data_IF_235360316773
#
_entry.id   IF_235360316773
#
_cell.length_a   1.000
_cell.length_b   1.000
_cell.length_c   1.000
_cell.angle_alpha   90.00
_cell.angle_beta   90.00
_cell.angle_gamma   90.00
#
_symmetry.space_group_name_H-M   'P 1'
#
loop_
_entity.id
_entity.type
_entity.pdbx_description
1 polymer ?
#
# COMPACT_ATOMS: atom_id res chain seq x y z
N UNK A 1 24.23 14.55 9.29
CA UNK A 1 23.06 14.79 9.84
C UNK A 1 22.60 15.67 8.49
N UNK A 2 23.23 16.27 7.52
CA UNK A 2 22.26 17.39 6.49
C UNK A 2 22.41 16.19 5.26
N UNK A 3 23.18 15.83 5.37
CA UNK A 3 23.29 14.75 3.95
C UNK A 3 22.26 13.97 3.80
N UNK A 4 21.55 13.55 5.10
CA UNK A 4 20.41 12.63 5.13
C UNK A 4 18.71 13.38 4.94
N UNK A 5 19.16 14.28 5.42
CA UNK A 5 18.04 15.55 4.90
C UNK A 5 17.78 16.14 4.00
N UNK A 6 18.89 16.36 3.09
CA UNK A 6 18.44 16.48 1.77
C UNK A 6 18.20 15.13 0.65
N UNK A 7 18.52 14.25 1.00
CA UNK A 7 18.10 13.30 -0.09
C UNK A 7 16.82 12.70 0.91
N UNK A 8 16.54 12.63 1.93
CA UNK A 8 15.37 12.29 1.82
C UNK A 8 14.13 13.12 1.51
N UNK A 9 14.69 14.43 1.60
CA UNK A 9 13.69 15.14 0.66
C UNK A 9 13.84 15.26 -0.44
N UNK A 10 14.77 14.61 -0.76
CA UNK A 10 14.28 14.04 -2.80
C UNK A 10 13.87 12.67 -3.12
N UNK A 11 14.01 11.77 -1.90
CA UNK A 11 13.03 10.50 -1.70
C UNK A 11 11.49 10.31 -2.67
N UNK A 12 11.20 11.27 -2.16
CA UNK A 12 9.79 11.39 -2.87
C UNK A 12 9.24 11.64 -4.53
N UNK A 13 10.74 12.26 -4.75
CA UNK A 13 10.60 12.61 -6.70
C UNK A 13 10.95 11.43 -7.44
N UNK A 14 12.23 10.78 -6.67
CA UNK A 14 12.56 9.71 -7.01
C UNK A 14 11.60 8.71 -7.03
N UNK A 15 10.57 8.30 -6.56
CA UNK A 15 9.88 7.29 -6.50
C UNK A 15 9.02 7.62 -7.48
N UNK A 16 8.43 9.29 -7.29
CA UNK A 16 7.31 8.98 -8.30
C UNK A 16 7.65 9.71 -9.53
N UNK A 17 8.80 10.23 -9.90
CA UNK A 17 9.29 9.80 -11.37
C UNK A 17 10.42 8.18 -12.15
N UNK A 18 10.17 7.21 -11.10
CA UNK A 18 10.44 5.81 -11.58
C UNK A 18 10.12 5.20 -12.27
N UNK A 19 10.47 5.01 -13.60
CA UNK A 19 9.99 4.35 -14.58
C UNK A 19 9.49 2.93 -14.01
N UNK A 20 10.09 1.98 -12.92
CA UNK A 20 10.06 0.82 -12.26
C UNK A 20 10.20 1.06 -10.80
N UNK A 21 9.91 0.15 -9.99
CA UNK A 21 10.24 0.23 -8.70
C UNK A 21 10.13 -0.90 -8.08
N UNK A 22 11.04 -1.71 -8.03
CA UNK A 22 12.04 -2.88 -8.09
C UNK A 22 12.28 -3.48 -6.20
N UNK A 23 11.35 -4.11 -5.54
CA UNK A 23 10.73 -3.97 -4.45
C UNK A 23 11.18 -5.62 -3.74
N UNK A 24 12.68 -5.49 -3.12
CA UNK A 24 12.17 -7.13 -2.27
C UNK A 24 11.83 -6.81 -0.89
N UNK A 25 10.36 -7.19 -1.22
CA UNK A 25 9.62 -7.45 0.18
C UNK A 25 9.88 -8.12 1.16
N UNK A 26 10.49 -9.36 1.17
CA UNK A 26 10.85 -10.71 1.89
C UNK A 26 12.15 -10.41 2.54
N UNK A 27 13.16 -9.29 2.19
CA UNK A 27 14.34 -9.20 2.66
C UNK A 27 14.22 -8.52 4.11
N UNK A 28 14.96 -8.78 4.98
CA UNK A 28 14.93 -8.24 5.89
C UNK A 28 15.63 -6.92 5.80
N UNK A 29 17.11 -6.53 5.21
CA UNK A 29 17.46 -5.55 4.96
C UNK A 29 17.95 -5.56 3.83
N UNK A 30 19.27 -4.64 3.32
CA UNK A 30 19.66 -4.95 2.02
C UNK A 30 20.53 -5.74 1.03
N UNK A 31 20.89 -6.83 2.24
CA UNK A 31 22.04 -7.56 1.85
C UNK A 31 21.02 -8.79 1.40
N UNK A 32 19.48 -8.85 1.46
CA UNK A 32 19.14 -10.49 1.18
C UNK A 32 18.56 -11.01 -0.33
N UNK A 33 18.31 -9.14 -1.33
CA UNK A 33 18.06 -9.53 -2.28
C UNK A 33 17.08 -10.00 -2.85
N UNK A 34 16.61 -9.63 -4.17
CA UNK A 34 15.48 -10.03 -4.61
C UNK A 34 15.02 -11.64 -4.67
N UNK A 35 15.92 -12.48 -5.01
CA UNK A 35 15.74 -13.55 -4.99
C UNK A 35 15.91 -14.80 -3.97
N UNK A 36 14.94 -15.22 -3.59
CA UNK A 36 14.68 -16.64 -2.55
C UNK A 36 14.66 -17.99 -3.15
N UNK A 37 14.76 -19.04 -2.88
CA UNK A 37 14.27 -20.07 -3.41
C UNK A 37 13.13 -20.50 -2.51
N UNK A 38 12.28 -20.60 -3.60
CA UNK A 38 11.24 -20.76 -2.90
C UNK A 38 10.21 -22.03 -3.50
N UNK A 39 9.73 -22.60 -2.38
CA UNK A 39 9.08 -23.71 -2.05
C UNK A 39 7.77 -24.19 -3.27
N UNK A 40 7.98 -24.45 -4.24
CA UNK A 40 7.06 -24.36 -5.53
C UNK A 40 5.39 -25.13 -4.77
N UNK A 41 5.82 -26.55 -4.00
CA UNK A 41 4.83 -27.01 -3.85
C UNK A 41 3.94 -26.67 -2.53
N UNK A 42 4.30 -25.46 -2.51
CA UNK A 42 3.49 -24.61 -0.95
C UNK A 42 2.34 -23.59 -1.89
N UNK A 43 2.65 -23.35 -3.08
CA UNK A 43 2.32 -22.06 -3.73
C UNK A 43 0.93 -22.76 -5.01
N UNK A 44 2.55 -23.89 -5.71
CA UNK A 44 1.77 -24.14 -6.97
C UNK A 44 0.82 -25.14 -7.65
N UNK A 45 -0.20 -25.19 -7.78
CA UNK A 45 -1.12 -26.32 -8.46
C UNK A 45 -0.21 -27.27 -8.80
N UNK A 46 -0.06 -28.73 -7.90
CA UNK A 46 0.03 -30.02 -8.78
C UNK A 46 -0.80 -30.62 -10.17
N UNK A 47 -0.58 -31.09 -10.81
CA UNK A 47 -0.88 -31.88 -11.93
C UNK A 47 -0.94 -33.69 -11.55
N UNK A 48 -1.75 -33.75 -10.67
CA UNK A 48 -1.95 -35.09 -10.17
C UNK A 48 -2.22 -36.06 -11.09
N UNK A 49 -3.29 -35.87 -12.29
CA UNK A 49 -3.99 -37.01 -13.50
C UNK A 49 -4.12 -35.86 -14.49
N UNK A 50 -3.78 -36.38 -15.51
CA UNK A 50 -4.64 -36.17 -16.88
C UNK A 50 -5.05 -37.06 -17.63
N UNK A 51 -6.09 -37.17 -18.58
CA UNK A 51 -7.12 -38.05 -19.20
C UNK A 51 -7.23 -36.70 -20.75
N UNK A 52 -7.83 -37.72 -21.85
CA UNK A 52 -8.57 -37.13 -22.89
C UNK A 52 -9.58 -36.08 -22.45
N UNK A 53 -10.35 -36.16 -21.51
CA UNK A 53 -11.55 -35.17 -21.18
C UNK A 53 -10.89 -33.95 -19.88
N UNK A 54 -9.73 -34.64 -19.06
CA UNK A 54 -10.12 -33.67 -17.47
C UNK A 54 -8.87 -33.94 -17.37
N UNK A 55 -7.82 -32.89 -16.01
CA UNK A 55 -7.24 -33.18 -15.85
C UNK A 55 -7.46 -32.80 -14.31
N UNK A 56 -6.67 -33.56 -13.13
CA UNK A 56 -6.71 -32.98 -11.95
C UNK A 56 -5.57 -32.48 -11.09
N UNK A 57 -5.93 -31.33 -10.25
CA UNK A 57 -4.75 -30.82 -9.98
C UNK A 57 -4.89 -30.71 -8.70
N UNK A 58 -4.16 -30.82 -7.40
CA UNK A 58 -3.85 -30.50 -6.27
C UNK A 58 -3.45 -29.09 -5.69
N UNK A 59 -4.40 -27.82 -5.29
CA UNK A 59 -3.81 -27.12 -5.03
C UNK A 59 -4.15 -26.58 -3.62
N UNK A 60 -2.88 -25.86 -3.23
CA UNK A 60 -2.74 -24.93 -1.57
C UNK A 60 -4.83 -24.87 -1.31
N UNK A 61 -4.61 -25.16 -0.11
CA UNK A 61 -6.02 -24.55 0.10
C UNK A 61 -6.24 -23.09 0.31
N UNK A 62 -5.75 -21.78 0.34
CA UNK A 62 -5.14 -20.13 -0.09
C UNK A 62 -5.23 -19.99 -1.24
N UNK A 63 -5.79 -20.56 -2.54
CA UNK A 63 -5.62 -19.60 -3.65
C UNK A 63 -6.56 -18.99 -3.63
N UNK A 64 -7.63 -18.33 -3.43
CA UNK A 64 -8.22 -17.55 -2.68
C UNK A 64 -7.29 -16.52 -1.99
N UNK A 65 -7.07 -15.13 -2.37
CA UNK A 65 -5.96 -13.79 -2.29
C UNK A 65 -4.81 -14.68 -1.11
N UNK A 66 -3.77 -15.08 -0.66
CA UNK A 66 -3.10 -15.26 0.44
C UNK A 66 -3.21 -14.39 1.54
N UNK A 67 -4.45 -14.60 2.15
CA UNK A 67 -4.44 -14.25 3.40
C UNK A 67 -2.93 -13.45 4.43
N UNK A 68 -2.39 -12.31 3.46
CA UNK A 68 -1.10 -11.90 3.80
C UNK A 68 -1.66 -11.18 5.43
N UNK A 69 -1.46 -12.03 6.49
CA UNK A 69 -1.84 -11.27 7.69
C UNK A 69 -0.69 -11.28 8.59
N UNK A 70 0.57 -11.73 7.86
CA UNK A 70 1.65 -11.23 8.24
C UNK A 70 2.36 -10.16 6.88
N UNK A 71 2.53 -9.05 7.72
CA UNK A 71 3.43 -7.72 7.07
C UNK A 71 4.47 -8.33 6.76
N UNK A 72 5.37 -7.96 5.54
CA UNK A 72 6.34 -8.48 5.04
C UNK A 72 7.51 -7.83 5.84
N UNK A 73 9.07 -8.15 5.92
CA UNK A 73 9.82 -7.16 6.78
C UNK A 73 10.15 -6.08 6.36
N UNK A 74 9.91 -5.94 4.96
CA UNK A 74 10.06 -4.45 4.53
C UNK A 74 8.81 -3.85 4.65
N UNK A 75 7.13 -4.34 4.68
CA UNK A 75 6.42 -3.90 4.72
C UNK A 75 6.26 -2.94 6.46
N UNK A 76 7.04 -3.38 7.64
CA UNK A 76 7.22 -2.88 8.67
C UNK A 76 7.55 -1.55 8.68
N UNK A 77 8.47 -1.18 7.58
CA UNK A 77 9.13 0.12 7.26
C UNK A 77 8.82 1.22 8.00
N UNK A 78 8.36 2.44 8.02
CA UNK A 78 7.56 3.81 8.15
C UNK A 78 7.70 4.42 6.95
N UNK A 79 8.65 4.21 6.19
CA UNK A 79 9.35 4.86 4.82
C UNK A 79 8.93 4.16 3.60
N UNK A 80 8.16 2.88 3.95
CA UNK A 80 7.43 2.22 2.89
C UNK A 80 6.01 3.04 2.39
N UNK A 81 5.39 3.67 2.79
CA UNK A 81 4.20 4.37 2.78
C UNK A 81 4.79 5.31 0.90
N UNK A 82 5.50 5.81 1.04
CA UNK A 82 6.41 6.28 -0.44
C UNK A 82 6.47 5.66 -1.25
N UNK A 83 7.33 4.08 -0.91
CA UNK A 83 7.63 3.41 -1.79
C UNK A 83 6.98 2.50 -2.17
N UNK A 84 5.57 2.68 -1.57
CA UNK A 84 4.11 1.83 -1.98
C UNK A 84 3.70 2.61 -2.98
N UNK A 85 3.16 4.00 -2.39
CA UNK A 85 2.03 4.96 -3.03
C UNK A 85 2.54 5.28 -4.05
N UNK A 86 4.01 6.05 -3.98
CA UNK A 86 4.27 7.15 -5.26
C UNK A 86 4.68 6.56 -6.79
N UNK A 87 5.43 5.33 -6.31
CA UNK A 87 5.49 4.93 -7.84
C UNK A 87 4.95 3.95 -8.97
N UNK A 88 4.95 4.91 -10.07
CA UNK A 88 3.69 4.30 -10.72
C UNK A 88 3.08 2.59 -11.28
N UNK A 89 4.76 2.11 -11.18
CA UNK A 89 5.00 0.50 -11.66
C UNK A 89 5.68 -0.14 -10.29
N UNK A 90 5.52 -1.15 -9.76
CA UNK A 90 5.97 -1.63 -8.87
C UNK A 90 6.25 -3.01 -8.90
N UNK A 91 7.43 -3.80 -9.20
CA UNK A 91 7.10 -5.20 -8.70
C UNK A 91 8.01 -5.48 -7.85
N UNK A 92 7.10 -6.47 -7.15
CA UNK A 92 7.37 -6.77 -5.62
C UNK A 92 7.99 -8.44 -5.68
N UNK A 93 9.00 -8.48 -5.04
CA UNK A 93 9.63 -9.67 -4.79
C UNK A 93 9.36 -10.13 -3.40
N UNK A 94 8.07 -11.05 -3.44
CA UNK A 94 8.06 -11.62 -1.95
C UNK A 94 8.34 -12.89 -1.83
N UNK A 95 8.62 -13.48 -0.56
CA UNK A 95 8.63 -14.82 -0.07
C UNK A 95 8.11 -15.89 -1.06
N UNK A 96 7.35 -15.82 -1.01
CA UNK A 96 6.57 -17.15 -1.97
C UNK A 96 6.32 -16.70 -3.43
N UNK A 97 6.10 -15.74 -3.79
CA UNK A 97 6.04 -15.11 -5.51
C UNK A 97 6.32 -13.24 -5.73
N UNK A 98 5.96 -13.29 -7.09
CA UNK A 98 5.98 -12.52 -7.50
C UNK A 98 4.89 -11.34 -7.69
N UNK A 99 4.35 -9.53 -7.38
CA UNK A 99 3.45 -9.28 -7.67
C UNK A 99 4.30 -8.00 -8.41
N UNK A 100 3.14 -7.69 -9.31
CA UNK A 100 2.87 -6.51 -10.24
C UNK A 100 1.90 -5.73 -9.35
N UNK A 101 2.03 -4.25 -9.48
CA UNK A 101 1.03 -3.47 -8.95
C UNK A 101 1.48 -1.73 -9.99
N UNK A 102 0.55 -1.44 -10.48
CA UNK A 102 0.58 -0.72 -11.69
C UNK A 102 -1.22 0.36 -10.96
N UNK A 103 -1.55 1.76 -11.44
CA UNK A 103 -2.54 2.04 -11.63
C UNK A 103 -3.80 1.59 -12.08
N UNK A 104 -3.51 1.30 -13.05
CA UNK A 104 -4.20 0.18 -13.88
C UNK A 104 -4.24 -1.13 -13.89
N UNK A 105 -3.19 -2.08 -13.24
CA UNK A 105 -2.93 -3.66 -13.53
C UNK A 105 -2.77 -3.38 -11.90
N UNK A 106 -3.25 -5.42 -11.54
CA UNK A 106 -2.02 -5.75 -10.45
C UNK A 106 -2.15 -7.07 -11.22
N UNK A 107 -1.13 -7.77 -10.68
CA UNK A 107 -0.32 -9.37 -11.33
C UNK A 107 -0.08 -9.77 -10.25
N UNK A 108 -0.09 -11.39 -10.15
CA UNK A 108 0.42 -11.91 -9.08
C UNK A 108 1.01 -13.60 -10.14
N UNK A 109 2.06 -14.01 -9.88
CA UNK A 109 2.59 -15.45 -9.96
C UNK A 109 1.45 -16.86 -9.95
N UNK A 110 0.09 -16.30 -8.83
CA UNK A 110 -0.40 -17.24 -8.04
C UNK A 110 -1.70 -16.90 -9.71
N UNK A 111 -1.81 -16.07 -9.81
CA UNK A 111 -3.17 -15.85 -10.53
C UNK A 111 -3.02 -16.48 -12.50
N UNK A 112 -1.61 -16.58 -12.64
CA UNK A 112 -1.58 -17.28 -13.84
C UNK A 112 -1.95 -18.76 -13.50
N UNK A 113 -2.50 -19.49 -12.43
CA UNK A 113 -2.59 -20.59 -11.71
C UNK A 113 -3.90 -21.19 -12.04
N UNK A 114 -4.70 -20.08 -11.28
CA UNK A 114 -6.30 -20.35 -11.05
C UNK A 114 -6.92 -19.54 -12.11
N UNK A 115 -6.27 -19.06 -13.87
CA UNK A 115 -6.95 -18.99 -14.32
C UNK A 115 -7.93 -17.80 -14.71
N UNK A 116 -7.98 -17.10 -13.05
CA UNK A 116 -8.55 -16.29 -13.08
C UNK A 116 -7.77 -15.26 -11.58
N UNK A 117 -7.38 -13.73 -12.02
CA UNK A 117 -7.25 -13.18 -11.07
C UNK A 117 -8.38 -12.31 -10.20
N UNK A 118 -8.58 -12.19 -9.17
CA UNK A 118 -9.88 -10.81 -8.70
C UNK A 118 -10.02 -10.00 -9.62
N UNK A 119 -11.69 -9.63 -9.53
CA UNK A 119 -11.69 -8.55 -10.88
C UNK A 119 -11.45 -7.16 -10.12
N UNK A 120 -10.85 -6.48 -10.95
CA UNK A 120 -10.67 -5.06 -10.04
C UNK A 120 -11.43 -4.38 -8.88
N UNK A 121 -12.72 -4.64 -8.95
CA UNK A 121 -13.48 -4.34 -8.17
C UNK A 121 -13.49 -5.22 -6.68
N UNK A 122 -12.98 -6.44 -6.68
CA UNK A 122 -12.90 -7.16 -5.37
C UNK A 122 -11.82 -6.88 -4.49
N UNK A 123 -10.80 -6.43 -5.42
CA UNK A 123 -9.48 -5.72 -4.52
C UNK A 123 -10.02 -4.47 -3.92
N UNK A 124 -9.05 -4.49 -2.57
CA UNK A 124 -9.14 -2.79 -2.09
C UNK A 124 -8.41 -1.98 -2.17
N UNK A 125 -8.92 -0.58 -2.76
CA UNK A 125 -8.33 0.31 -3.37
C UNK A 125 -6.96 0.56 -2.68
N UNK A 126 -5.99 0.28 -3.46
CA UNK A 126 -4.66 0.78 -3.41
C UNK A 126 -3.94 1.55 -2.42
N UNK A 127 -2.83 1.78 -1.94
CA UNK A 127 -2.27 2.84 -0.97
C UNK A 127 -2.18 3.61 -2.74
N UNK A 128 -1.55 3.43 -3.97
CA UNK A 128 -1.51 4.28 -5.05
C UNK A 128 -2.53 4.89 -5.35
N UNK A 129 -3.61 3.90 -5.73
CA UNK A 129 -4.97 4.16 -6.31
C UNK A 129 -6.14 5.54 -5.14
N UNK A 130 -5.76 4.98 -3.78
CA UNK A 130 -5.91 6.26 -3.04
C UNK A 130 -5.35 7.45 -2.91
N UNK A 131 -3.74 7.46 -3.64
CA UNK A 131 -3.36 8.13 -3.39
C UNK A 131 -3.04 9.36 -4.85
N UNK A 132 -3.41 8.61 -5.61
CA UNK A 132 -4.21 8.99 -7.46
C UNK A 132 -5.33 9.27 -6.87
N UNK A 133 -6.36 8.91 -6.32
CA UNK A 133 -7.85 9.67 -6.26
C UNK A 133 -7.33 11.04 -5.47
N UNK A 134 -6.88 11.38 -4.63
CA UNK A 134 -6.77 12.26 -3.76
C UNK A 134 -6.02 13.58 -4.88
N UNK A 135 -4.63 13.52 -5.61
CA UNK A 135 -4.94 14.22 -6.53
C UNK A 135 -5.56 14.29 -7.59
N UNK A 136 -6.61 13.95 -7.58
CA UNK A 136 -7.84 13.95 -8.99
C UNK A 136 -8.69 14.44 -8.24
N UNK A 137 -8.96 14.90 -6.54
CA UNK A 137 -9.98 15.36 -6.31
C UNK A 137 -9.92 17.17 -6.21
N UNK A 138 -10.73 17.68 -7.41
CA UNK A 138 -10.86 19.56 -7.69
C UNK A 138 -10.54 20.13 -6.55
N UNK A 139 -10.17 21.39 -6.40
CA UNK A 139 -9.96 21.96 -5.36
C UNK A 139 -11.20 21.97 -4.54
N UNK A 140 -12.00 21.57 -3.87
CA UNK A 140 -13.00 22.33 -2.99
C UNK A 140 -13.98 23.49 -2.93
N UNK A 141 -14.63 24.01 -3.62
CA UNK A 141 -15.43 25.42 -3.04
C UNK A 141 -15.80 25.37 -1.71
N UNK A 142 -14.55 25.74 -1.22
CA UNK A 142 -14.89 25.98 0.75
C UNK A 142 -14.51 24.99 0.97
N UNK A 143 -13.81 24.93 2.58
CA UNK A 143 -13.34 23.99 3.39
C UNK A 143 -14.62 23.38 3.95
N UNK A 144 -15.80 23.67 3.89
CA UNK A 144 -17.18 23.37 4.39
C UNK A 144 -18.22 22.31 3.80
N UNK A 145 -17.88 21.39 2.44
CA UNK A 145 -18.19 20.59 1.67
C UNK A 145 -18.67 19.50 2.79
N UNK A 146 -18.94 19.13 3.40
CA UNK A 146 -19.40 17.60 3.87
C UNK A 146 -18.68 16.23 3.38
N UNK A 147 -19.20 16.63 1.63
CA UNK A 147 -19.10 15.44 1.05
C UNK A 147 -17.88 16.03 0.68
N UNK A 148 -17.25 17.02 0.28
CA UNK A 148 -15.73 16.99 -0.11
C UNK A 148 -14.94 16.34 0.77
N UNK A 149 -15.03 16.52 2.13
CA UNK A 149 -14.17 16.27 3.45
C UNK A 149 -14.64 14.41 3.28
N UNK A 150 -15.69 14.00 2.95
CA UNK A 150 -15.96 12.21 3.45
C UNK A 150 -15.44 11.93 2.65
N UNK A 151 -15.21 12.38 1.16
CA UNK A 151 -14.57 11.74 -0.23
C UNK A 151 -12.81 12.08 0.04
N UNK A 152 -12.24 13.12 0.91
CA UNK A 152 -11.20 13.21 1.12
C UNK A 152 -10.40 11.98 2.06
N UNK A 153 -11.41 12.15 3.24
CA UNK A 153 -10.97 10.70 4.19
C UNK A 153 -11.18 9.38 3.86
N UNK A 154 -12.14 9.88 2.70
CA UNK A 154 -12.00 8.06 2.57
C UNK A 154 -10.89 7.68 1.70
N UNK A 155 -9.92 8.31 1.23
CA UNK A 155 -8.67 7.98 0.75
C UNK A 155 -7.49 8.24 1.49
N UNK A 156 -7.56 9.45 2.12
CA UNK A 156 -6.89 9.83 3.08
C UNK A 156 -6.34 8.77 4.21
N UNK A 157 -7.91 8.64 5.01
CA UNK A 157 -7.38 7.01 6.13
C UNK A 157 -6.41 6.06 5.84
N UNK A 158 -6.84 5.42 4.66
CA UNK A 158 -6.20 4.02 4.30
C UNK A 158 -4.73 4.27 4.32
N UNK A 159 -4.26 5.86 3.58
CA UNK A 159 -2.53 5.95 3.46
C UNK A 159 -2.22 5.61 5.04
N UNK A 160 -3.15 6.85 5.57
CA UNK A 160 -2.23 7.41 7.35
C UNK A 160 -2.88 5.53 7.80
N UNK A 161 -3.48 5.13 8.04
CA UNK A 161 -3.52 4.06 8.99
C UNK A 161 -2.30 3.07 8.14
N UNK A 162 -2.05 2.45 7.09
CA UNK A 162 -0.76 2.14 6.70
C UNK A 162 0.37 2.48 7.41
N UNK A 163 0.33 3.80 7.40
CA UNK A 163 1.72 4.50 8.12
C UNK A 163 1.68 4.18 9.71
N UNK A 164 0.80 4.40 10.16
CA UNK A 164 0.62 4.18 12.08
C UNK A 164 1.02 3.03 12.03
N UNK A 165 0.43 1.92 11.04
CA UNK A 165 0.75 0.35 11.24
C UNK A 165 1.98 0.09 10.87
N UNK A 166 2.96 0.80 10.43
CA UNK A 166 4.36 0.58 10.51
C UNK A 166 5.08 1.20 11.62
N UNK A 167 6.16 0.02 11.71
CA UNK A 167 7.21 0.50 13.03
C UNK A 167 7.95 1.39 12.49
N UNK A 168 7.99 2.57 13.28
CA UNK A 168 9.18 3.58 13.22
C UNK A 168 10.11 2.85 14.15
N UNK A 169 11.46 2.97 13.51
CA UNK A 169 12.71 2.34 13.92
C UNK A 169 13.18 4.10 14.68
N UNK A 170 12.82 4.97 14.10
CA UNK A 170 13.02 6.12 14.71
C UNK A 170 11.58 7.09 14.67
N UNK A 171 11.34 7.71 15.53
CA UNK A 171 9.47 8.16 16.28
C UNK A 171 9.81 9.74 15.22
N UNK A 172 11.44 10.09 15.11
CA UNK A 172 11.41 11.27 14.92
C UNK A 172 11.52 11.48 13.58
N UNK A 173 11.17 10.61 12.56
CA UNK A 173 11.50 10.53 11.35
C UNK A 173 9.83 10.24 10.82
N UNK A 174 8.86 10.42 11.88
CA UNK A 174 7.40 9.99 11.37
C UNK A 174 6.90 11.25 10.26
N UNK A 175 7.30 12.35 10.89
CA UNK A 175 6.67 13.30 9.98
C UNK A 175 7.25 13.72 8.09
N UNK A 176 8.57 13.59 8.67
CA UNK A 176 9.51 13.13 7.32
C UNK A 176 8.92 12.45 6.45
N UNK A 177 8.50 11.01 6.76
CA UNK A 177 8.16 10.33 5.64
C UNK A 177 7.14 10.09 5.18
N UNK A 178 6.00 10.66 5.80
CA UNK A 178 4.79 11.67 5.15
C UNK A 178 4.72 12.76 4.23
N UNK A 179 5.79 13.43 4.64
CA UNK A 179 6.04 14.95 4.36
C UNK A 179 6.05 15.11 2.65
N UNK A 180 6.55 14.07 1.99
CA UNK A 180 6.31 14.21 0.48
C UNK A 180 4.89 13.82 0.05
N UNK A 181 4.47 13.19 0.27
CA UNK A 181 2.96 12.50 0.28
C UNK A 181 2.02 14.06 0.53
N UNK A 182 2.25 14.50 1.60
CA UNK A 182 1.58 15.49 2.25
C UNK A 182 1.51 17.16 1.28
N UNK A 183 2.26 17.40 0.75
CA UNK A 183 3.33 18.37 0.17
C UNK A 183 2.59 18.24 -1.05
N UNK A 184 2.48 17.24 -1.83
CA UNK A 184 1.77 16.98 -3.10
C UNK A 184 0.44 17.15 -3.14
N UNK A 185 -0.17 16.62 -1.73
CA UNK A 185 -1.78 16.76 -1.65
C UNK A 185 -1.78 18.02 -1.75
N UNK A 186 -1.28 18.98 -0.43
CA UNK A 186 -1.55 20.55 -0.42
C UNK A 186 -1.43 21.43 -1.68
N UNK A 187 -0.24 21.17 -2.70
CA UNK A 187 -0.18 21.38 -3.85
C UNK A 187 -0.81 21.14 -4.90
N UNK A 188 -1.91 20.15 -4.83
CA UNK A 188 -2.71 20.25 -5.88
C UNK A 188 -3.99 20.15 -5.81
N UNK A 189 -4.76 20.13 -4.17
CA UNK A 189 -6.28 20.35 -3.32
C UNK A 189 -6.03 22.07 -2.83
N UNK A 190 -5.11 23.04 -2.70
CA UNK A 190 -4.86 23.64 -2.01
C UNK A 190 -5.17 23.62 -0.33
N UNK A 191 -5.31 22.28 0.28
CA UNK A 191 -5.40 22.02 1.71
C UNK A 191 -4.28 22.63 2.05
N UNK A 192 -4.13 22.59 3.87
CA UNK A 192 -2.55 22.98 4.47
C UNK A 192 -2.79 22.03 5.30
N UNK A 193 -1.56 21.27 5.18
CA UNK A 193 -1.48 20.68 6.29
C UNK A 193 -0.56 21.21 7.48
N UNK A 194 -1.06 20.95 9.07
CA UNK A 194 -0.04 21.52 10.27
C UNK A 194 -0.51 19.97 11.33
N UNK A 195 1.18 19.66 11.50
CA UNK A 195 1.94 18.68 12.06
C UNK A 195 1.06 16.91 12.35
N UNK A 196 0.44 16.99 10.69
CA UNK A 196 -0.07 15.73 10.45
C UNK A 196 -1.54 15.91 10.55
N UNK A 197 -2.32 16.72 10.64
CA UNK A 197 -3.50 17.19 10.50
C UNK A 197 -4.08 18.11 9.18
N UNK A 198 -5.19 18.08 8.92
CA UNK A 198 -5.45 19.16 7.84
C UNK A 198 -6.14 20.49 8.47
N UNK A 199 -5.76 22.02 8.74
CA UNK A 199 -5.67 23.03 8.86
C UNK A 199 -7.61 23.37 8.28
N UNK A 200 -8.09 22.67 7.63
CA UNK A 200 -9.16 23.20 6.86
C UNK A 200 -10.18 21.65 7.21
N UNK A 201 -10.23 20.99 7.76
CA UNK A 201 -10.44 19.85 8.44
C UNK A 201 -10.45 19.75 9.84
N UNK A 202 -9.70 21.04 10.55
CA UNK A 202 -9.08 20.58 11.71
C UNK A 202 -10.40 20.11 12.93
N UNK A 203 -11.68 20.60 12.96
CA UNK A 203 -12.32 19.71 13.53
C UNK A 203 -12.96 18.86 13.58
N UNK A 204 -12.88 17.99 12.10
CA UNK A 204 -12.80 16.28 11.96
C UNK A 204 -11.66 15.67 12.56
N UNK A 205 -10.33 16.56 12.37
CA UNK A 205 -9.23 15.71 13.12
C UNK A 205 -8.58 15.62 14.48
N UNK A 206 -9.45 16.33 15.09
CA UNK A 206 -9.87 16.76 16.29
C UNK A 206 -10.83 16.21 17.27
N UNK A 207 -11.55 15.34 16.27
CA UNK A 207 -13.32 14.17 17.08
C UNK A 207 -12.25 12.86 17.08
N UNK A 208 -12.33 13.06 18.44
CA UNK A 208 -12.66 11.35 18.72
C UNK A 208 -13.58 10.34 18.69
N UNK A 209 -13.19 9.64 17.61
CA UNK A 209 -14.05 8.38 17.42
C UNK A 209 -14.05 7.03 18.39
N UNK A 210 -15.17 6.87 19.01
CA UNK A 210 -15.19 5.73 19.74
C UNK A 210 -15.36 4.60 19.21
N UNK A 211 -14.18 3.53 18.84
CA UNK A 211 -14.71 2.35 19.13
C UNK A 211 -15.74 1.51 19.33
N UNK A 212 -16.51 1.47 19.00
CA UNK A 212 -18.01 0.44 19.47
C UNK A 212 -17.37 -0.44 20.30
N UNK A 213 -17.51 -0.91 21.35
CA UNK A 213 -16.83 -1.84 22.28
C UNK A 213 -17.48 -3.39 22.13
N UNK A 214 -16.70 -3.68 21.64
CA UNK A 214 -16.97 -5.35 21.37
C UNK A 214 -18.24 -5.50 22.62
N UNK A 215 -19.28 -5.82 22.77
CA UNK A 215 -19.73 -6.19 23.88
C UNK A 215 -19.80 -8.12 24.61
N UNK A 216 -18.65 -8.00 25.27
CA UNK A 216 -18.28 -9.02 25.83
C UNK A 216 -19.70 -9.14 27.05
N UNK A 217 -20.40 -9.84 26.07
CA UNK A 217 -21.70 -10.31 27.30
C UNK A 217 -20.88 -11.45 28.41
N UNK A 218 -21.27 -11.12 29.52
CA UNK A 218 -20.85 -11.50 30.93
C UNK A 218 -21.84 -12.20 31.03
#
# INVERSE_FOLDING_TARGET
>A
MEDWEKEAATMSDVYNYAVLTIVASWGKDSSTGCFVERPLLSKWSCRIFEDARKAVYVSPESVDEPKYTTPLPLEKRAWVVRERALPAKTLSFRDLEMQWTCLESRGSEAWSLTGAGPSDKELPSSEKQSFRDLLSMKPGLCGADIGYMCGFYKHWRPLIALYTACRLTFPDDILVAISGLVKRIEKQTGLTNIFGMWKDFLRMDLMWEGTPGSTKNR
#
